data_IF_826822086756
#
_entry.id   IF_826822086756
#
_cell.length_a   1.000
_cell.length_b   1.000
_cell.length_c   1.000
_cell.angle_alpha   90.00
_cell.angle_beta   90.00
_cell.angle_gamma   90.00
#
_symmetry.space_group_name_H-M   'P 1'
#
loop_
_entity.id
_entity.type
_entity.pdbx_description
1 polymer ?
#
# COMPACT_ATOMS: atom_id res chain seq x y z
N UNK A 1 -3.16 -36.31 -34.03
CA UNK A 1 -4.04 -36.04 -32.77
C UNK A 1 -2.81 -34.74 -32.46
N UNK A 2 -3.46 -33.84 -32.48
CA UNK A 2 -2.73 -32.26 -31.57
C UNK A 2 -3.04 -32.56 -30.34
N UNK A 3 -1.99 -33.09 -29.70
CA UNK A 3 -2.06 -33.19 -27.84
C UNK A 3 -2.56 -31.62 -27.83
N UNK A 4 -3.81 -31.08 -27.47
CA UNK A 4 -4.20 -30.26 -26.67
C UNK A 4 -3.90 -29.81 -25.12
N UNK A 5 -1.87 -29.08 -25.24
CA UNK A 5 -1.57 -29.04 -23.95
C UNK A 5 -1.87 -27.62 -23.62
N UNK A 6 -2.66 -27.43 -22.34
CA UNK A 6 -3.08 -25.93 -22.00
C UNK A 6 -1.86 -25.56 -20.91
N UNK A 7 -0.75 -24.83 -21.22
CA UNK A 7 -0.33 -24.24 -20.08
C UNK A 7 -0.94 -23.18 -19.08
N UNK A 8 -1.07 -23.80 -18.40
CA UNK A 8 -1.74 -22.47 -16.67
C UNK A 8 -1.02 -21.92 -15.99
N UNK A 9 -1.62 -20.67 -15.40
CA UNK A 9 -0.42 -20.56 -14.32
C UNK A 9 -1.14 -21.17 -12.67
N UNK A 10 0.04 -21.75 -12.39
CA UNK A 10 -0.27 -21.74 -10.92
C UNK A 10 -0.67 -20.40 -10.14
N UNK A 11 -2.20 -20.42 -9.73
CA UNK A 11 -2.52 -19.13 -9.15
C UNK A 11 -2.09 -19.36 -7.49
N UNK A 12 -2.16 -20.74 -7.18
CA UNK A 12 -1.17 -20.14 -5.54
C UNK A 12 0.20 -19.94 -5.47
N UNK A 13 1.04 -20.35 -6.86
CA UNK A 13 2.76 -19.83 -6.95
C UNK A 13 2.43 -17.88 -7.14
N UNK A 14 1.92 -17.80 -8.10
CA UNK A 14 1.26 -16.48 -8.31
C UNK A 14 1.21 -15.28 -7.11
N UNK A 15 0.18 -16.17 -5.55
CA UNK A 15 -0.21 -15.17 -5.33
C UNK A 15 1.10 -15.49 -3.79
N UNK A 16 1.78 -16.21 -4.18
CA UNK A 16 2.75 -15.95 -3.11
C UNK A 16 3.90 -15.18 -3.23
N UNK A 17 4.35 -15.19 -4.74
CA UNK A 17 5.14 -14.34 -5.52
C UNK A 17 4.32 -12.71 -4.97
N UNK A 18 2.97 -12.21 -4.98
CA UNK A 18 2.36 -11.16 -4.85
C UNK A 18 2.38 -10.89 -3.28
N UNK A 19 2.76 -11.57 -2.48
CA UNK A 19 2.83 -11.28 -0.81
C UNK A 19 4.19 -11.31 -0.13
N UNK A 20 5.09 -11.77 -1.48
CA UNK A 20 6.39 -12.19 -1.06
C UNK A 20 6.76 -10.85 -0.03
N UNK A 21 8.16 -11.05 1.00
CA UNK A 21 8.75 -10.03 1.79
C UNK A 21 9.36 -8.75 0.75
N UNK A 22 9.68 -8.97 -0.49
CA UNK A 22 9.94 -8.16 -1.28
C UNK A 22 8.88 -7.22 -1.48
N UNK A 23 7.83 -7.68 -2.29
CA UNK A 23 6.94 -6.84 -2.65
C UNK A 23 6.59 -6.04 -1.35
N UNK A 24 6.07 -6.60 -0.02
CA UNK A 24 5.91 -6.03 1.23
C UNK A 24 6.92 -4.64 1.67
N UNK A 25 8.36 -5.07 1.11
CA UNK A 25 9.16 -3.97 1.50
C UNK A 25 8.96 -2.74 0.67
N UNK A 26 8.89 -3.25 -0.56
CA UNK A 26 8.80 -1.96 -1.81
C UNK A 26 7.30 -1.30 -1.22
N UNK A 27 6.26 -1.76 -0.67
CA UNK A 27 5.14 -0.99 -0.42
C UNK A 27 5.15 -0.62 0.84
N UNK A 28 5.79 -1.01 1.85
CA UNK A 28 6.05 -0.26 3.27
C UNK A 28 7.18 1.05 2.64
N UNK A 29 7.90 1.06 2.09
CA UNK A 29 8.82 2.35 1.97
C UNK A 29 7.79 3.27 0.51
N UNK A 30 6.83 2.74 0.00
CA UNK A 30 6.10 3.83 -0.63
C UNK A 30 5.30 4.43 -0.07
N UNK A 31 4.65 3.87 1.14
CA UNK A 31 3.30 3.79 2.14
C UNK A 31 4.14 5.06 3.13
N UNK A 32 5.75 5.07 3.24
CA UNK A 32 6.56 5.98 4.46
C UNK A 32 6.93 7.29 3.31
N UNK A 33 6.88 7.30 1.95
CA UNK A 33 7.04 8.32 1.28
C UNK A 33 5.76 9.18 1.54
N UNK A 34 4.35 8.54 1.66
CA UNK A 34 2.97 9.02 1.48
C UNK A 34 3.12 9.72 2.83
N UNK A 35 3.47 8.85 4.33
CA UNK A 35 3.00 9.18 5.29
C UNK A 35 3.96 10.20 5.10
N UNK A 36 5.55 10.46 5.38
CA UNK A 36 6.26 11.70 5.18
C UNK A 36 5.67 13.07 4.68
N UNK A 37 4.75 12.93 3.52
CA UNK A 37 4.41 13.85 2.40
C UNK A 37 3.47 14.49 2.86
N UNK A 38 2.57 13.40 3.53
CA UNK A 38 1.02 13.95 3.97
C UNK A 38 1.52 14.68 6.05
N UNK A 39 2.14 14.06 6.42
CA UNK A 39 3.21 14.89 7.53
C UNK A 39 3.83 16.80 7.22
N UNK A 40 4.17 16.93 6.24
CA UNK A 40 4.58 18.19 5.71
C UNK A 40 3.43 19.25 5.25
N UNK A 41 2.13 18.27 5.08
CA UNK A 41 0.84 19.44 4.60
C UNK A 41 0.22 19.70 5.73
N UNK A 42 0.27 19.24 6.77
CA UNK A 42 -0.65 19.81 7.67
C UNK A 42 0.44 19.35 9.66
N UNK A 43 -1.05 19.40 10.57
CA UNK A 43 -0.73 19.04 11.42
C UNK A 43 -0.76 17.52 12.45
N UNK A 44 -0.97 16.70 11.35
CA UNK A 44 -1.68 15.09 11.54
C UNK A 44 -0.22 14.47 11.98
N UNK A 45 -0.61 13.37 12.67
CA UNK A 45 0.66 12.38 12.30
C UNK A 45 -0.21 11.08 11.75
N UNK A 46 0.72 10.27 11.15
CA UNK A 46 0.40 9.38 10.17
C UNK A 46 0.96 8.20 10.03
N UNK A 47 -0.23 6.46 10.69
CA UNK A 47 0.93 5.49 10.56
C UNK A 47 0.92 4.78 9.24
N UNK A 48 2.31 4.03 8.59
CA UNK A 48 2.20 3.41 7.69
C UNK A 48 2.33 1.74 7.69
N UNK A 49 1.54 0.86 7.15
CA UNK A 49 1.32 -0.46 7.66
C UNK A 49 1.67 -0.83 6.38
N UNK A 50 2.19 -2.54 6.17
CA UNK A 50 1.75 -3.32 5.32
C UNK A 50 1.14 -4.73 5.70
N UNK A 51 0.57 -5.06 5.19
CA UNK A 51 -0.09 -6.51 5.55
C UNK A 51 -0.25 -7.72 3.97
N UNK A 52 -0.17 -8.58 4.51
CA UNK A 52 -0.51 -9.76 3.41
C UNK A 52 -2.04 -9.80 3.61
N UNK A 53 -2.51 -9.81 2.29
CA UNK A 53 -3.95 -9.99 2.01
C UNK A 53 -3.83 -11.55 1.23
N UNK A 54 -5.73 -11.49 1.50
CA UNK A 54 -6.14 -13.12 0.46
C UNK A 54 -4.98 -13.31 -1.01
N UNK A 55 -5.29 -12.54 -1.44
CA UNK A 55 -5.02 -12.37 -2.98
C UNK A 55 -3.09 -11.92 -3.19
N UNK A 56 -2.96 -10.90 -2.57
CA UNK A 56 -1.55 -9.97 -3.01
C UNK A 56 -1.51 -8.89 -1.39
N UNK A 57 -0.20 -8.81 -1.31
CA UNK A 57 -0.17 -7.99 -0.41
C UNK A 57 -0.45 -6.21 -0.72
N UNK A 58 -0.88 -5.53 0.52
CA UNK A 58 -1.18 -4.05 0.77
C UNK A 58 -0.34 -3.37 1.39
N UNK A 59 -0.65 -1.77 1.30
CA UNK A 59 -0.07 -0.71 2.49
C UNK A 59 -1.01 0.07 2.44
N UNK A 60 -1.08 0.65 3.63
CA UNK A 60 -2.06 1.34 4.46
C UNK A 60 -0.95 2.60 4.52
N UNK A 61 -1.87 3.79 4.29
CA UNK A 61 -1.24 5.20 5.59
C UNK A 61 -3.04 5.40 6.10
N UNK A 62 -2.36 5.21 7.48
CA UNK A 62 -3.76 6.35 8.27
C UNK A 62 -3.73 7.46 9.35
N UNK A 63 -4.50 7.83 9.59
CA UNK A 63 -3.81 8.43 10.61
C UNK A 63 -4.28 8.41 11.89
N UNK A 64 -3.34 8.46 13.18
CA UNK A 64 -3.30 8.26 14.48
C UNK A 64 -4.88 8.54 14.98
N UNK A 65 -4.97 10.01 14.98
CA UNK A 65 -5.73 10.66 16.20
C UNK A 65 -6.39 11.37 15.54
N UNK A 66 -8.00 12.07 16.81
CA UNK A 66 -8.77 12.76 15.91
C UNK A 66 -8.36 14.18 15.80
N UNK A 67 -7.01 14.61 15.60
CA UNK A 67 -6.93 16.09 15.73
C UNK A 67 -6.48 15.69 13.70
N UNK A 68 -5.52 14.34 13.46
CA UNK A 68 -5.09 14.41 12.06
C UNK A 68 -5.90 14.12 11.55
N UNK A 69 -7.70 13.14 11.79
CA UNK A 69 -8.42 12.81 11.15
C UNK A 69 -8.87 14.30 10.77
N UNK A 70 -9.16 15.50 11.85
CA UNK A 70 -9.46 16.59 11.01
C UNK A 70 -8.91 17.65 10.46
N UNK A 71 -7.38 17.18 10.62
CA UNK A 71 -6.22 18.02 9.53
C UNK A 71 -5.99 17.25 8.29
N UNK A 72 -6.38 15.81 8.43
CA UNK A 72 -6.88 15.62 6.63
C UNK A 72 -7.95 16.06 6.09
N UNK A 73 -9.17 15.63 6.51
CA UNK A 73 -10.07 16.46 6.22
C UNK A 73 -10.65 18.12 5.51
N UNK A 74 -9.53 18.83 6.47
CA UNK A 74 -9.33 20.39 6.34
C UNK A 74 -8.55 20.21 4.94
N UNK A 75 -7.59 19.30 4.95
CA UNK A 75 -6.26 19.86 4.08
C UNK A 75 -6.28 18.60 2.67
N UNK A 76 -6.59 18.00 2.85
CA UNK A 76 -6.98 16.33 1.72
C UNK A 76 -5.46 16.04 1.92
N UNK A 77 -4.89 15.77 3.28
CA UNK A 77 -3.40 15.49 3.02
C UNK A 77 -2.96 14.20 2.36
N UNK A 78 -3.83 13.32 3.11
CA UNK A 78 -3.37 11.89 1.86
C UNK A 78 -4.15 11.49 0.84
N UNK A 79 -4.72 12.26 0.10
CA UNK A 79 -5.45 12.40 -1.12
C UNK A 79 -3.93 13.18 -1.97
N UNK A 80 -3.53 14.13 -1.62
CA UNK A 80 -2.37 14.58 -2.30
C UNK A 80 -0.86 14.34 -2.16
N UNK A 81 -0.62 13.58 -0.83
CA UNK A 81 0.03 12.48 -1.08
C UNK A 81 0.39 11.09 -1.31
N UNK A 82 -0.47 10.86 -1.93
CA UNK A 82 -0.90 9.45 -2.77
C UNK A 82 -0.05 9.68 -4.31
N UNK A 83 0.46 10.69 -4.73
CA UNK A 83 0.86 11.16 -5.50
C UNK A 83 2.83 10.64 -5.41
N UNK A 84 3.16 10.86 -3.84
CA UNK A 84 4.42 11.10 -3.55
C UNK A 84 4.78 9.35 -3.51
N UNK A 85 4.27 8.20 -4.00
CA UNK A 85 3.69 6.66 -3.34
C UNK A 85 4.41 6.23 -4.93
N UNK A 86 4.85 7.04 -6.04
CA UNK A 86 4.74 6.37 -7.22
C UNK A 86 6.08 6.22 -7.77
#
# INVERSE_FOLDING_TARGET
MANNVKVKINSAGARAVLNASSVQTDLLRRANGMKQSAETMGKGTYSADVKTGKNRAHAMVKTTDIVSIRSNAKNNTLLKAMGAGK
#
